data_IF_064308111785
#
_entry.id   IF_064308111785
#
_cell.length_a   1.000
_cell.length_b   1.000
_cell.length_c   1.000
_cell.angle_alpha   90.00
_cell.angle_beta   90.00
_cell.angle_gamma   90.00
#
_symmetry.space_group_name_H-M   'P 1'
#
loop_
_entity.id
_entity.type
_entity.pdbx_description
1 polymer ?
#
# COMPACT_ATOMS: atom_id res chain seq x y z
N UNK A 1 -6.15 3.02 -1.15
CA UNK A 1 -7.25 3.22 -2.30
C UNK A 1 -6.49 2.76 -4.09
N UNK A 2 -6.36 2.91 -4.56
CA UNK A 2 -6.08 2.97 -6.29
C UNK A 2 -4.54 2.27 -6.54
N UNK A 3 -3.38 2.72 -5.47
CA UNK A 3 -2.23 1.56 -5.57
C UNK A 3 -2.43 0.40 -5.14
N UNK A 4 -3.07 0.00 -4.00
CA UNK A 4 -3.71 -0.84 -2.88
C UNK A 4 -4.53 -1.90 -3.93
N UNK A 5 -5.31 -1.08 -4.90
CA UNK A 5 -6.23 -2.11 -5.84
C UNK A 5 -5.15 -2.39 -6.94
N UNK A 6 -4.21 -2.00 -7.82
CA UNK A 6 -3.42 -2.30 -8.49
C UNK A 6 -2.43 -3.61 -7.98
N UNK A 7 -1.97 -3.11 -6.64
CA UNK A 7 -1.34 -4.04 -5.98
C UNK A 7 -1.89 -5.37 -5.89
N UNK A 8 -2.97 -5.08 -5.46
CA UNK A 8 -4.19 -6.66 -5.34
C UNK A 8 -4.58 -7.38 -6.61
N UNK A 9 -4.78 -6.75 -7.43
CA UNK A 9 -5.49 -6.95 -8.91
C UNK A 9 -3.93 -7.71 -9.31
N UNK A 10 -2.81 -7.43 -9.80
CA UNK A 10 -1.80 -8.02 -9.99
C UNK A 10 -1.33 -9.19 -9.27
N UNK A 11 -1.08 -9.01 -8.11
CA UNK A 11 -0.76 -10.28 -7.49
C UNK A 11 -1.32 -11.25 -7.44
N UNK A 12 -3.11 -10.82 -7.78
CA UNK A 12 -4.41 -12.08 -7.93
C UNK A 12 -3.67 -12.96 -9.52
N UNK A 13 -3.46 -11.69 -10.18
CA UNK A 13 -2.96 -12.35 -11.13
C UNK A 13 -1.91 -13.38 -11.56
N UNK A 14 -0.97 -12.96 -11.01
CA UNK A 14 0.05 -14.14 -10.49
C UNK A 14 -0.09 -15.01 -9.78
N UNK A 15 -1.42 -15.26 -9.61
CA UNK A 15 -1.56 -16.82 -8.56
C UNK A 15 -1.55 -16.64 -7.20
N UNK A 16 -1.50 -15.69 -6.26
CA UNK A 16 -1.18 -15.14 -4.76
C UNK A 16 -2.17 -14.92 -4.38
N UNK A 17 -2.49 -15.76 -2.91
CA UNK A 17 -3.17 -15.26 -2.15
C UNK A 17 -3.39 -13.71 -1.82
N UNK A 18 -3.97 -12.57 -1.88
CA UNK A 18 -3.66 -11.79 -1.46
C UNK A 18 -5.07 -11.03 -0.33
N UNK A 19 -4.31 -10.98 1.12
CA UNK A 19 -5.72 -10.19 1.92
C UNK A 19 -5.55 -8.50 1.59
N UNK A 20 -6.08 -7.54 1.73
CA UNK A 20 -6.01 -6.07 1.63
C UNK A 20 -6.78 -5.41 2.34
N UNK A 21 -6.25 -4.53 3.17
CA UNK A 21 -6.65 -3.77 4.44
C UNK A 21 -6.61 -2.53 3.85
N UNK A 22 -8.25 -1.70 3.53
CA UNK A 22 -7.94 -0.49 3.20
C UNK A 22 -9.08 0.42 4.25
N UNK A 23 -8.97 1.75 4.13
CA UNK A 23 -9.87 2.96 4.47
C UNK A 23 -10.06 4.15 3.80
N UNK A 24 -11.03 5.12 3.83
CA UNK A 24 -12.33 4.37 5.09
C UNK A 24 -13.36 3.54 4.03
N UNK A 25 -13.91 3.08 4.43
CA UNK A 25 -14.91 2.47 3.61
C UNK A 25 -16.09 3.20 2.92
N UNK A 26 -17.24 3.08 2.32
CA UNK A 26 -18.31 3.89 1.70
C UNK A 26 -19.47 3.40 2.15
N UNK A 27 -19.95 2.44 2.26
CA UNK A 27 -21.02 2.04 2.74
C UNK A 27 -20.80 0.87 3.49
N UNK A 28 -20.25 -0.06 3.42
CA UNK A 28 -20.72 -1.17 4.25
C UNK A 28 -19.51 -1.57 5.11
N UNK A 29 -19.37 -2.17 6.53
CA UNK A 29 -18.14 -2.32 7.36
C UNK A 29 -17.10 -3.32 6.74
N UNK A 30 -17.58 -4.42 5.61
CA UNK A 30 -16.60 -5.59 5.12
C UNK A 30 -15.98 -4.44 4.37
N UNK A 31 -15.75 -3.71 3.26
CA UNK A 31 -15.34 -3.22 2.40
C UNK A 31 -13.84 -3.11 2.51
N UNK A 32 -13.68 -2.51 4.34
CA UNK A 32 -11.99 -2.57 4.42
C UNK A 32 -11.19 -4.18 4.28
N UNK A 33 -11.46 -5.16 4.62
CA UNK A 33 -11.19 -6.29 4.66
C UNK A 33 -10.92 -7.11 3.40
N UNK A 34 -10.56 -7.04 2.89
CA UNK A 34 -10.63 -8.14 1.50
C UNK A 34 -9.65 -9.53 1.33
N UNK A 35 -10.61 -10.43 1.22
CA UNK A 35 -9.71 -11.60 1.04
C UNK A 35 -9.43 -12.84 -0.25
N UNK A 36 -8.45 -12.04 -0.75
CA UNK A 36 -8.25 -12.82 -2.19
C UNK A 36 -9.46 -12.28 -3.23
N UNK A 37 -9.23 -10.62 -3.03
CA UNK A 37 -10.52 -9.82 -3.89
C UNK A 37 -11.80 -9.74 -3.27
N UNK A 38 -12.38 -10.63 -2.85
CA UNK A 38 -13.63 -10.69 -2.17
C UNK A 38 -13.81 -9.79 -0.72
N UNK A 39 -15.10 -9.27 -0.28
CA UNK A 39 -14.73 -8.80 1.24
C UNK A 39 -15.38 -9.82 2.03
N UNK A 40 -14.45 -9.41 3.03
CA UNK A 40 -14.89 -10.55 4.39
C UNK A 40 -16.41 -10.82 4.33
N UNK A 41 -16.89 -11.85 5.07
CA UNK A 41 -18.27 -12.15 5.15
C UNK A 41 -18.64 -11.35 6.76
N UNK A 42 -19.58 -10.89 7.15
CA UNK A 42 -20.16 -10.90 8.37
C UNK A 42 -19.86 -11.71 9.40
N UNK A 43 -19.94 -12.81 9.22
CA UNK A 43 -19.53 -14.33 10.15
C UNK A 43 -18.01 -14.34 10.50
N UNK A 44 -17.11 -14.06 9.45
CA UNK A 44 -15.58 -13.97 9.66
C UNK A 44 -15.31 -12.78 10.37
N UNK A 45 -15.78 -11.79 10.11
CA UNK A 45 -15.80 -10.12 10.77
C UNK A 45 -16.14 -10.28 12.19
N UNK A 46 -17.52 -11.32 11.93
CA UNK A 46 -17.93 -11.04 13.40
C UNK A 46 -17.18 -11.80 14.51
N UNK A 47 -16.36 -12.77 14.16
CA UNK A 47 -15.31 -14.05 14.64
C UNK A 47 -14.24 -13.38 15.06
N UNK A 48 -13.78 -12.45 13.99
CA UNK A 48 -12.21 -11.85 14.20
C UNK A 48 -12.93 -10.58 15.52
N UNK A 49 -14.23 -10.01 15.65
CA UNK A 49 -14.12 -8.95 16.32
C UNK A 49 -14.36 -9.47 18.11
N UNK A 50 -14.84 -10.67 18.26
CA UNK A 50 -15.19 -11.55 19.39
C UNK A 50 -13.60 -11.52 19.80
N UNK A 51 -12.57 -12.55 18.86
CA UNK A 51 -11.61 -12.84 18.84
C UNK A 51 -10.61 -11.67 19.72
N UNK A 52 -10.98 -10.53 19.08
CA UNK A 52 -9.79 -8.83 19.51
C UNK A 52 -10.48 -8.17 20.73
N UNK A 53 -12.01 -8.50 20.99
CA UNK A 53 -12.43 -8.23 22.22
C UNK A 53 -11.87 -8.98 23.35
N UNK A 54 -12.21 -10.43 23.40
CA UNK A 54 -11.73 -11.27 24.29
C UNK A 54 -9.96 -11.10 24.36
N UNK A 55 -8.97 -10.52 23.55
CA UNK A 55 -7.73 -10.41 23.46
C UNK A 55 -7.18 -9.47 24.24
N UNK A 56 -8.18 -8.18 24.02
CA UNK A 56 -7.71 -6.72 24.34
C UNK A 56 -8.25 -6.73 25.70
N UNK A 57 -9.01 -7.51 26.71
CA UNK A 57 -9.25 -7.23 27.81
C UNK A 57 -9.94 -5.87 27.92
N UNK A 58 -9.17 -5.31 29.49
CA UNK A 58 -9.83 -3.90 29.71
C UNK A 58 -8.84 -3.04 28.87
N UNK A 59 -8.09 -3.18 27.88
CA UNK A 59 -7.07 -2.09 26.66
C UNK A 59 -8.57 -1.62 26.14
N UNK A 60 -8.38 -0.69 26.10
CA UNK A 60 -9.57 0.58 25.33
C UNK A 60 -8.61 0.88 23.81
N UNK A 61 -8.76 0.44 22.95
CA UNK A 61 -8.61 0.23 21.28
C UNK A 61 -9.98 1.73 20.87
N UNK A 62 -9.15 2.09 20.01
CA UNK A 62 -9.93 2.66 18.95
C UNK A 62 -10.42 2.59 18.05
N UNK A 63 -11.60 3.07 17.43
CA UNK A 63 -12.40 2.25 16.08
C UNK A 63 -11.27 1.69 15.26
N UNK A 64 -10.07 2.62 14.72
CA UNK A 64 -9.39 2.27 13.52
C UNK A 64 -8.72 0.96 14.16
N UNK A 65 -7.82 1.13 15.17
CA UNK A 65 -6.91 0.00 15.93
C UNK A 65 -7.79 -1.86 16.10
N UNK A 66 -9.04 -1.47 16.74
CA UNK A 66 -9.91 -2.29 16.86
C UNK A 66 -10.03 -3.13 15.29
N UNK A 67 -10.31 -2.20 14.24
CA UNK A 67 -10.57 -2.69 12.75
C UNK A 67 -9.45 -3.40 12.33
N UNK A 68 -8.10 -3.08 12.17
CA UNK A 68 -6.78 -2.89 12.01
C UNK A 68 -6.23 -4.65 12.93
N UNK A 69 -6.53 -4.62 14.06
CA UNK A 69 -6.11 -6.19 14.74
C UNK A 69 -7.33 -7.42 13.88
N UNK A 70 -8.83 -7.23 13.59
CA UNK A 70 -9.50 -7.82 13.35
C UNK A 70 -8.92 -8.70 11.58
N UNK A 71 -8.99 -7.08 11.17
CA UNK A 71 -8.11 -8.03 9.81
C UNK A 71 -7.24 -8.48 9.80
N UNK A 72 -5.51 -8.05 10.77
CA UNK A 72 -4.92 -9.16 10.86
C UNK A 72 -4.68 -10.38 11.19
N UNK A 73 -5.91 -10.54 12.28
CA UNK A 73 -6.27 -11.95 12.47
C UNK A 73 -7.09 -12.92 11.81
N UNK A 74 -7.98 -12.00 10.80
CA UNK A 74 -8.16 -12.99 9.68
C UNK A 74 -6.98 -13.48 8.85
N UNK A 75 -6.47 -12.27 8.14
CA UNK A 75 -5.36 -12.53 7.13
C UNK A 75 -4.32 -13.81 7.77
N UNK A 76 -3.96 -13.91 9.27
CA UNK A 76 -3.21 -15.15 9.81
C UNK A 76 -4.09 -16.10 9.68
N UNK A 77 -5.35 -16.39 9.63
CA UNK A 77 -5.89 -17.79 9.46
C UNK A 77 -6.07 -18.14 7.94
N UNK A 78 -6.22 -17.33 6.32
CA UNK A 78 -6.22 -17.74 5.73
C UNK A 78 -5.17 -18.25 4.71
N UNK A 79 -4.34 -17.87 5.49
CA UNK A 79 -2.33 -18.18 4.63
C UNK A 79 -2.24 -17.39 3.34
N UNK A 80 -2.48 -16.35 3.70
CA UNK A 80 -2.23 -15.34 2.12
C UNK A 80 -0.68 -15.64 2.45
N UNK A 81 -0.44 -15.27 0.76
CA UNK A 81 0.88 -14.92 0.02
C UNK A 81 1.52 -13.69 0.23
N UNK A 82 0.45 -12.51 0.18
CA UNK A 82 0.50 -10.78 0.59
C UNK A 82 -0.36 -10.37 1.55
N UNK A 83 -0.22 -9.58 2.13
CA UNK A 83 -0.90 -8.79 2.46
C UNK A 83 -0.73 -7.40 2.40
N UNK A 84 -1.57 -6.67 1.94
CA UNK A 84 -1.41 -5.10 1.23
C UNK A 84 -2.53 -4.42 2.49
N UNK A 85 -1.79 -3.20 3.33
CA UNK A 85 -2.24 -2.71 4.55
C UNK A 85 -2.16 -0.99 3.79
N UNK A 86 -3.51 -0.66 4.01
CA UNK A 86 -3.19 0.85 3.74
C UNK A 86 -3.52 1.94 4.98
N UNK A 87 -2.27 2.82 5.40
CA UNK A 87 -2.72 3.66 6.49
C UNK A 87 -3.63 4.66 6.36
N UNK A 88 -4.47 4.47 7.22
CA UNK A 88 -5.72 5.70 7.42
C UNK A 88 -4.88 6.62 7.76
N UNK A 89 -4.38 7.66 8.91
CA UNK A 89 -3.76 8.54 8.93
C UNK A 89 -2.13 8.53 9.18
N UNK A 90 -1.83 9.40 8.34
CA UNK A 90 -0.25 9.76 8.57
C UNK A 90 0.45 8.68 8.00
N UNK A 91 0.81 8.14 8.93
CA UNK A 91 1.93 6.82 9.30
C UNK A 91 2.91 6.26 10.59
N UNK A 92 3.33 7.28 10.95
CA UNK A 92 4.26 6.77 12.21
C UNK A 92 3.41 6.05 13.40
N UNK A 93 2.25 6.76 13.71
CA UNK A 93 1.79 6.79 14.50
C UNK A 93 0.23 5.54 14.80
N UNK A 94 0.44 5.64 13.12
CA UNK A 94 -0.87 4.81 12.62
C UNK A 94 -0.41 3.31 12.91
N UNK A 95 -2.12 2.54 13.19
CA UNK A 95 -2.21 1.43 13.98
C UNK A 95 -1.41 0.51 12.69
N UNK A 96 -1.75 0.43 11.96
CA UNK A 96 -1.08 -0.55 10.61
C UNK A 96 0.46 -0.45 10.44
N UNK A 97 1.03 0.21 10.92
CA UNK A 97 2.34 0.85 11.14
C UNK A 97 2.93 -0.79 12.68
N UNK A 98 2.14 -0.93 13.31
CA UNK A 98 3.05 -1.94 13.85
C UNK A 98 3.45 -3.18 13.51
N UNK A 99 3.07 -3.44 11.91
CA UNK A 99 3.58 -4.81 10.75
C UNK A 99 4.50 -4.05 10.20
N UNK A 100 5.82 -4.40 10.56
CA UNK A 100 7.20 -4.29 9.90
C UNK A 100 7.03 -5.06 8.15
N UNK A 101 7.08 -3.67 6.97
CA UNK A 101 6.54 -4.43 6.30
C UNK A 101 7.89 -5.09 5.47
N UNK A 102 7.69 -5.43 4.09
CA UNK A 102 8.66 -5.94 3.47
C UNK A 102 8.64 -4.79 2.28
N UNK A 103 8.04 -4.22 1.84
CA UNK A 103 8.11 -3.01 0.79
C UNK A 103 7.32 -1.69 1.41
N UNK A 104 7.16 -0.50 1.88
CA UNK A 104 7.09 0.51 1.88
C UNK A 104 6.31 0.92 0.98
N UNK A 105 5.45 1.89 0.78
CA UNK A 105 4.65 2.81 -0.42
C UNK A 105 4.65 3.89 0.19
N UNK A 106 5.16 5.49 0.10
CA UNK A 106 4.36 6.59 0.00
C UNK A 106 3.79 6.90 -1.87
N UNK A 107 2.39 7.31 -1.61
CA UNK A 107 2.04 7.46 -3.08
C UNK A 107 2.51 9.10 -3.27
N UNK A 108 1.69 9.89 -2.55
CA UNK A 108 1.59 11.51 -2.56
C UNK A 108 2.13 11.99 -1.24
N UNK A 109 2.42 13.15 -1.41
CA UNK A 109 2.38 13.90 0.25
C UNK A 109 1.22 14.99 0.00
N UNK A 110 0.72 15.48 0.03
CA UNK A 110 -0.22 16.80 -0.06
C UNK A 110 -1.07 17.37 1.29
N UNK A 111 -1.10 18.42 1.01
CA UNK A 111 -1.87 19.37 2.47
C UNK A 111 -3.12 18.78 2.67
N UNK A 112 -3.32 17.81 3.58
CA UNK A 112 -4.54 17.58 3.98
C UNK A 112 -4.46 16.75 5.50
N UNK A 113 -5.53 16.80 6.11
CA UNK A 113 -5.51 16.64 7.86
C UNK A 113 -4.36 17.68 8.20
N UNK A 114 -4.41 18.68 8.31
CA UNK A 114 -3.26 19.36 9.04
C UNK A 114 -3.45 19.95 10.12
N UNK A 115 -4.88 19.34 10.90
CA UNK A 115 -4.99 19.41 12.40
C UNK A 115 -4.57 18.29 12.81
N UNK A 116 -3.84 17.34 12.36
CA UNK A 116 -3.18 16.11 13.23
C UNK A 116 -1.47 16.22 12.40
N UNK A 117 -1.40 16.36 11.37
CA UNK A 117 -0.32 16.07 10.37
C UNK A 117 0.84 17.16 10.48
N UNK A 118 0.48 18.32 10.81
CA UNK A 118 1.37 19.33 10.15
C UNK A 118 0.58 20.73 9.44
N UNK A 119 1.20 21.61 9.14
CA UNK A 119 0.45 22.99 8.36
C UNK A 119 1.25 23.05 7.04
N UNK A 120 2.15 21.84 7.25
CA UNK A 120 2.44 21.87 5.18
C UNK A 120 3.00 20.54 5.36
N UNK A 121 3.68 20.36 4.18
CA UNK A 121 3.66 19.03 3.38
C UNK A 121 5.02 18.15 3.80
N UNK A 122 6.63 19.08 4.07
CA UNK A 122 7.09 18.55 5.09
C UNK A 122 6.90 18.02 6.54
N UNK A 123 6.43 18.56 7.38
CA UNK A 123 5.84 17.84 8.13
C UNK A 123 4.82 16.54 8.03
N UNK A 124 3.75 16.99 7.24
CA UNK A 124 2.90 15.86 6.76
C UNK A 124 4.16 14.67 5.86
N UNK A 125 4.90 14.93 5.30
CA UNK A 125 6.59 13.86 4.79
C UNK A 125 7.20 12.99 5.95
N UNK A 126 7.27 13.59 6.81
CA UNK A 126 8.05 13.42 7.74
C UNK A 126 6.86 12.42 8.67
N UNK A 127 5.21 12.73 8.91
CA UNK A 127 5.03 11.37 9.91
C UNK A 127 4.79 10.12 8.82
N UNK A 128 4.78 10.90 7.07
CA UNK A 128 4.34 9.31 6.46
C UNK A 128 5.84 8.64 6.03
N UNK A 129 6.97 9.21 6.35
CA UNK A 129 8.14 8.45 5.73
C UNK A 129 8.19 7.62 7.16
N UNK A 130 7.68 7.55 8.77
CA UNK A 130 7.55 6.74 9.58
C UNK A 130 7.03 5.08 9.43
N UNK A 131 7.11 5.39 8.04
CA UNK A 131 6.32 3.48 7.89
C UNK A 131 7.55 2.86 7.14
N UNK A 132 9.13 4.09 6.79
CA UNK A 132 9.91 3.39 6.45
C UNK A 132 10.85 2.52 7.48
N UNK A 133 11.42 1.57 6.91
CA UNK A 133 12.34 0.01 8.62
C UNK A 133 13.87 0.73 7.10
N UNK A 134 14.57 0.24 7.98
CA UNK A 134 16.39 -0.39 7.76
C UNK A 134 16.68 -1.28 6.37
N UNK A 135 16.94 -1.22 5.51
CA UNK A 135 17.36 -1.93 4.46
C UNK A 135 16.05 -2.40 3.74
N UNK A 136 15.15 -1.84 4.15
CA UNK A 136 13.60 -2.31 3.45
C UNK A 136 13.52 -1.10 2.18
N UNK A 137 12.85 -2.19 1.11
CA UNK A 137 12.55 -0.66 -0.29
C UNK A 137 11.82 0.35 0.63
N UNK A 138 11.81 1.37 0.04
CA UNK A 138 10.94 2.52 0.10
C UNK A 138 10.42 3.39 -1.35
N UNK A 139 8.99 3.19 -1.69
CA UNK A 139 8.95 3.47 -3.20
C UNK A 139 8.16 4.79 -2.98
N UNK A 140 8.60 5.99 -3.72
CA UNK A 140 8.18 7.16 -3.33
C UNK A 140 7.48 7.52 -4.70
N UNK A 141 5.88 7.29 -4.84
CA UNK A 141 4.98 7.60 -5.94
C UNK A 141 4.58 9.08 -6.68
N UNK A 142 5.43 9.95 -6.08
CA UNK A 142 5.73 11.07 -6.32
C UNK A 142 6.94 11.97 -7.35
N UNK A 143 7.50 12.57 -7.74
CA UNK A 143 8.23 13.23 -8.99
C UNK A 143 9.48 13.92 -7.49
N UNK A 144 8.29 14.84 -7.34
CA UNK A 144 8.90 15.88 -6.05
C UNK A 144 8.73 15.29 -4.76
N UNK A 145 9.01 14.29 -4.51
CA UNK A 145 9.00 13.93 -2.81
C UNK A 145 9.49 14.80 -1.45
N UNK A 146 8.74 15.70 -0.53
CA UNK A 146 9.39 16.55 0.33
C UNK A 146 10.78 16.04 0.85
N UNK A 147 11.63 16.79 1.22
CA UNK A 147 13.07 16.59 1.45
C UNK A 147 12.96 15.87 2.74
N UNK A 148 11.68 16.01 3.86
CA UNK A 148 11.94 15.01 4.57
C UNK A 148 11.36 13.52 4.58
N UNK A 149 11.09 13.48 3.91
CA UNK A 149 10.95 11.94 3.57
C UNK A 149 12.13 11.63 3.25
N UNK A 150 13.17 12.36 1.95
CA UNK A 150 14.15 11.76 1.68
C UNK A 150 15.33 11.61 3.22
N UNK A 151 15.31 12.60 3.61
CA UNK A 151 16.14 12.93 5.16
C UNK A 151 15.79 11.55 5.99
N UNK A 152 14.84 11.38 6.08
CA UNK A 152 13.92 10.09 6.99
C UNK A 152 14.75 8.54 6.58
N UNK A 153 14.50 8.25 5.12
CA UNK A 153 14.57 7.14 4.23
C UNK A 153 16.15 7.78 4.75
N UNK A 154 17.20 7.97 4.20
CA UNK A 154 18.48 7.98 4.43
C UNK A 154 18.81 8.16 5.68
N UNK A 155 18.34 8.58 7.18
CA UNK A 155 18.13 8.56 8.17
C UNK A 155 18.03 6.59 8.87
N UNK A 156 16.98 6.13 8.58
CA UNK A 156 16.75 4.82 8.93
C UNK A 156 17.47 3.56 8.42
N UNK A 157 17.99 4.32 6.62
CA UNK A 157 18.98 3.45 5.99
C UNK A 157 17.99 2.28 5.33
N UNK A 158 16.64 3.18 4.80
CA UNK A 158 15.76 2.48 3.96
C UNK A 158 16.41 2.78 2.77
N UNK A 159 15.82 2.02 1.50
CA UNK A 159 16.12 1.73 0.24
C UNK A 159 15.46 2.62 -0.70
N UNK A 160 15.49 3.83 -1.10
CA UNK A 160 14.22 4.96 -1.25
C UNK A 160 14.31 4.39 -2.93
N UNK A 161 13.23 3.90 -3.59
CA UNK A 161 12.66 3.86 -5.14
C UNK A 161 11.96 4.91 -5.07
N UNK A 162 12.46 5.70 -6.28
CA UNK A 162 11.92 7.06 -6.21
C UNK A 162 11.27 7.34 -7.90
N UNK A 163 10.37 7.64 -8.05
CA UNK A 163 9.51 8.03 -9.55
C UNK A 163 10.01 9.16 -10.00
N UNK A 164 10.83 8.91 -11.31
CA UNK A 164 11.60 10.30 -12.42
C UNK A 164 13.19 9.94 -11.33
N UNK A 165 13.76 9.25 -10.92
CA UNK A 165 15.11 8.61 -10.91
C UNK A 165 15.06 7.33 -11.11
N UNK A 166 14.23 6.76 -10.26
CA UNK A 166 14.67 4.57 -10.02
C UNK A 166 13.40 4.19 -11.19
N UNK A 167 12.86 4.68 -10.90
CA UNK A 167 11.73 3.91 -12.06
C UNK A 167 10.69 5.50 -12.87
N UNK A 168 10.41 5.02 -13.81
CA UNK A 168 9.08 5.96 -14.99
C UNK A 168 8.60 5.72 -15.43
N UNK A 169 7.55 6.25 -16.06
CA UNK A 169 6.32 5.91 -16.65
C UNK A 169 5.91 6.97 -17.77
N UNK A 170 5.38 6.20 -18.95
CA UNK A 170 4.97 7.82 -20.22
C UNK A 170 4.11 6.95 -20.91
N UNK A 171 3.00 7.70 -21.58
CA UNK A 171 2.11 7.26 -22.15
C UNK A 171 2.70 6.57 -23.47
N UNK A 172 2.21 5.87 -24.42
CA UNK A 172 2.15 5.67 -25.43
C UNK A 172 1.23 5.90 -26.55
N UNK A 173 1.55 5.55 -28.09
CA UNK A 173 0.30 5.62 -29.03
C UNK A 173 -0.62 4.01 -28.39
N UNK A 174 -2.04 4.60 -29.33
CA UNK A 174 -2.54 3.16 -29.47
C UNK A 174 -3.01 2.34 -28.06
N UNK A 175 -2.92 3.47 -26.98
CA UNK A 175 -4.18 2.98 -25.58
C UNK A 175 -3.02 2.40 -24.94
N UNK A 176 -1.82 2.31 -25.00
CA UNK A 176 -0.71 1.87 -23.69
C UNK A 176 0.26 2.71 -22.90
N UNK A 177 0.99 2.24 -22.19
CA UNK A 177 1.75 3.14 -21.61
C UNK A 177 3.16 2.10 -21.25
N UNK A 178 4.23 2.66 -21.06
CA UNK A 178 5.25 2.27 -20.86
C UNK A 178 5.90 2.46 -19.00
N UNK A 179 6.29 1.62 -18.87
CA UNK A 179 6.70 1.22 -17.11
C UNK A 179 8.37 1.07 -17.42
N UNK A 180 9.13 1.75 -16.81
CA UNK A 180 10.60 1.16 -16.77
C UNK A 180 11.54 1.26 -15.51
N UNK A 181 12.31 0.44 -15.48
CA UNK A 181 13.49 0.78 -14.27
C UNK A 181 14.83 0.27 -14.80
N UNK A 182 15.70 0.33 -13.94
CA UNK A 182 16.87 -0.09 -14.26
C UNK A 182 16.82 -1.73 -14.56
N UNK A 183 17.12 -2.38 -16.07
CA UNK A 183 17.71 -3.43 -16.57
C UNK A 183 15.70 -3.84 -16.48
N UNK A 184 14.62 -3.48 -16.81
CA UNK A 184 13.56 -3.72 -16.78
C UNK A 184 12.53 -2.81 -17.68
N UNK A 185 11.99 -3.07 -18.59
CA UNK A 185 10.52 -2.35 -18.91
C UNK A 185 9.63 -3.38 -19.44
N UNK A 186 8.29 -2.34 -19.10
CA UNK A 186 6.82 -3.41 -19.65
C UNK A 186 6.33 -1.92 -20.65
N UNK A 187 5.31 -2.76 -21.41
CA UNK A 187 4.75 -2.22 -22.02
C UNK A 187 3.26 -2.66 -22.00
N UNK A 188 2.48 -1.83 -21.06
CA UNK A 188 0.95 -1.87 -20.53
C UNK A 188 0.02 -1.53 -21.21
N UNK A 189 -0.89 -2.35 -21.55
CA UNK A 189 -2.41 -1.43 -21.61
C UNK A 189 -2.86 -0.50 -20.59
N UNK A 190 -3.54 0.57 -20.76
CA UNK A 190 -3.69 1.86 -20.02
C UNK A 190 -4.70 0.93 -18.87
N UNK A 191 -4.25 1.94 -17.84
CA UNK A 191 -5.30 1.09 -16.60
C UNK A 191 -6.60 1.66 -16.96
N UNK A 192 -7.23 1.17 -16.72
CA UNK A 192 -8.93 1.23 -16.63
C UNK A 192 -9.35 2.80 -15.82
N UNK A 193 -8.83 2.65 -14.75
CA UNK A 193 -9.00 4.23 -14.01
C UNK A 193 -7.99 5.31 -14.95
N UNK A 194 -9.14 5.93 -15.02
CA UNK A 194 -8.54 6.82 -16.04
C UNK A 194 -8.03 7.96 -15.92
N UNK A 195 -7.65 8.21 -14.69
CA UNK A 195 -7.28 9.85 -14.14
C UNK A 195 -5.92 9.89 -14.42
N UNK A 196 -5.34 10.83 -14.55
CA UNK A 196 -4.28 11.27 -14.61
C UNK A 196 -2.90 10.54 -13.38
N UNK A 197 -3.45 10.62 -12.61
CA UNK A 197 -2.44 9.97 -11.08
C UNK A 197 -2.40 8.70 -11.40
N UNK A 198 -3.58 7.90 -12.30
CA UNK A 198 -3.56 6.48 -11.76
C UNK A 198 -2.07 5.79 -12.75
N UNK A 199 -1.79 6.31 -13.83
CA UNK A 199 -0.37 5.52 -14.16
C UNK A 199 1.06 5.78 -12.89
N UNK A 200 0.96 6.41 -12.04
CA UNK A 200 1.41 7.12 -11.02
C UNK A 200 1.55 5.44 -10.02
N UNK A 201 0.19 5.81 -9.34
CA UNK A 201 0.11 4.99 -8.72
C UNK A 201 0.19 3.63 -9.57
N UNK A 202 -0.18 2.84 -10.59
CA UNK A 202 0.35 1.80 -11.07
C UNK A 202 2.08 1.40 -11.25
N UNK A 203 2.06 2.86 -11.65
CA UNK A 203 3.92 2.45 -11.88
C UNK A 203 4.76 1.87 -10.24
N UNK A 204 4.02 2.60 -9.16
CA UNK A 204 4.32 2.54 -7.74
C UNK A 204 3.99 1.14 -7.43
N UNK A 205 3.05 0.60 -7.94
CA UNK A 205 2.37 -0.87 -7.36
C UNK A 205 3.53 -1.83 -8.35
N UNK A 206 3.84 -1.78 -9.16
CA UNK A 206 4.37 -2.32 -9.83
C UNK A 206 5.84 -2.65 -9.30
N UNK A 207 6.75 -1.32 -9.05
CA UNK A 207 7.82 -1.09 -8.36
C UNK A 207 7.72 -1.97 -7.04
N UNK A 208 6.27 -1.60 -6.26
CA UNK A 208 6.39 -2.31 -5.02
C UNK A 208 6.47 -3.90 -5.03
N UNK A 209 5.38 -4.62 -6.02
CA UNK A 209 5.48 -5.59 -6.26
C UNK A 209 7.04 -6.53 -6.42
N UNK A 210 8.01 -5.58 -7.58
CA UNK A 210 8.98 -6.08 -8.24
C UNK A 210 10.28 -5.90 -7.10
N UNK A 211 10.30 -5.21 -5.92
CA UNK A 211 10.90 -5.29 -5.26
C UNK A 211 10.77 -5.82 -3.74
N UNK A 212 9.29 -6.66 -3.55
CA UNK A 212 9.21 -7.66 -3.04
C UNK A 212 9.97 -9.26 -2.53
N UNK A 213 10.79 -9.49 -2.07
CA UNK A 213 11.68 -10.70 -1.20
C UNK A 213 10.92 -11.75 -2.27
N UNK A 214 11.38 -13.18 -2.21
CA UNK A 214 10.91 -14.29 -3.28
C UNK A 214 10.96 -14.06 -4.72
N UNK A 215 10.15 -15.33 -4.99
CA UNK A 215 9.69 -15.28 -6.33
C UNK A 215 9.24 -14.14 -7.43
N UNK A 216 9.89 -13.99 -8.43
CA UNK A 216 9.15 -12.99 -9.43
C UNK A 216 8.02 -12.87 -9.72
N UNK A 217 6.97 -11.91 -9.99
CA UNK A 217 5.62 -12.12 -10.49
C UNK A 217 5.83 -12.33 -12.26
N UNK A 218 5.32 -12.83 -12.45
CA UNK A 218 5.69 -13.08 -14.23
C UNK A 218 5.16 -11.58 -14.99
N UNK A 219 5.59 -11.31 -15.93
CA UNK A 219 5.24 -10.14 -16.60
C UNK A 219 3.88 -9.88 -17.39
N UNK A 220 3.57 -10.78 -17.85
CA UNK A 220 2.06 -11.01 -18.15
C UNK A 220 0.94 -10.30 -16.72
N UNK A 221 1.13 -10.46 -15.43
CA UNK A 221 0.61 -10.25 -14.49
C UNK A 221 0.20 -9.01 -14.13
N UNK A 222 1.34 -8.32 -14.55
CA UNK A 222 1.42 -6.59 -14.67
C UNK A 222 0.55 -6.00 -15.59
N UNK A 223 0.06 -6.72 -16.61
CA UNK A 223 -0.56 -6.42 -17.97
C UNK A 223 -2.34 -7.05 -17.75
N UNK A 224 -2.47 -7.97 -16.60
CA UNK A 224 -3.65 -8.49 -16.44
C UNK A 224 -4.39 -7.85 -15.45
N UNK A 225 -3.55 -7.36 -14.46
CA UNK A 225 -4.22 -6.54 -12.98
C UNK A 225 -3.92 -5.46 -13.40
#
# INVERSE_FOLDING_TARGET
GSTVAFIEAIARAAGWKVGAYTSPHLLRYNEPVRLDGVEADDASLVAAFEAVDAARAATPLTYFEFGTWAALWLFERVGLELAVLEVGLGGRLDAVNLVDPDVAVITTVDVDHTDWLGADREAIGAEKAGIARAWKPLVLGEVDSPSSVLRHAYATGANALRLGSDFFHEPLDGGHWRWREVGAELVLPMPVLSAPAQRANAASAIVALRALPGDAIPDEAFAQG
#
